data_IF_284001665495
#
_entry.id   IF_284001665495
#
_cell.length_a   1.000
_cell.length_b   1.000
_cell.length_c   1.000
_cell.angle_alpha   90.00
_cell.angle_beta   90.00
_cell.angle_gamma   90.00
#
_symmetry.space_group_name_H-M   'P 1'
#
loop_
_entity.id
_entity.type
_entity.pdbx_description
1 polymer ?
#
# COMPACT_ATOMS: atom_id res chain seq x y z
N UNK A 1 41.48 18.97 52.60
CA UNK A 1 40.82 17.94 52.29
C UNK A 1 39.43 19.10 51.08
N UNK A 2 39.53 18.92 50.05
CA UNK A 2 38.56 19.23 48.92
C UNK A 2 37.34 18.17 48.76
N UNK A 3 36.30 18.43 49.69
CA UNK A 3 34.90 17.22 48.44
C UNK A 3 34.67 18.21 47.34
N UNK A 4 34.79 17.10 46.28
CA UNK A 4 34.03 17.16 44.77
C UNK A 4 32.89 16.64 45.14
N UNK A 5 32.28 18.19 44.69
CA UNK A 5 30.60 17.21 44.39
C UNK A 5 30.62 17.41 42.83
N UNK A 6 30.28 16.26 42.55
CA UNK A 6 29.78 15.26 41.12
C UNK A 6 28.33 15.58 41.22
N UNK A 7 28.07 16.73 40.69
CA UNK A 7 26.67 16.85 39.73
C UNK A 7 25.71 15.73 39.31
N UNK A 8 24.86 15.61 39.52
CA UNK A 8 24.30 13.93 38.98
C UNK A 8 24.35 14.39 37.36
N UNK A 9 24.57 13.37 36.36
CA UNK A 9 24.05 13.78 35.16
C UNK A 9 22.65 13.84 35.05
N UNK A 10 22.04 15.21 34.38
CA UNK A 10 20.95 15.37 34.16
C UNK A 10 20.04 13.86 32.76
N UNK A 11 19.40 13.29 33.29
CA UNK A 11 18.80 12.43 32.71
C UNK A 11 18.48 12.93 31.44
N UNK A 12 18.64 13.11 30.34
CA UNK A 12 18.16 13.55 28.69
C UNK A 12 16.79 13.05 28.66
N UNK A 13 16.28 13.88 28.33
CA UNK A 13 14.71 13.60 28.56
C UNK A 13 14.58 13.05 26.99
N UNK A 14 14.01 11.68 27.32
CA UNK A 14 13.48 10.89 26.08
C UNK A 14 12.88 11.33 24.54
N UNK A 15 13.87 11.23 24.27
CA UNK A 15 13.93 11.60 22.68
C UNK A 15 12.05 10.99 22.40
N UNK A 16 11.66 11.97 21.22
CA UNK A 16 10.17 11.74 20.83
C UNK A 16 10.24 11.75 19.22
N UNK A 17 9.68 10.49 18.83
CA UNK A 17 9.25 10.70 16.85
C UNK A 17 7.70 11.03 16.67
N UNK A 18 7.23 12.25 16.34
CA UNK A 18 6.21 12.34 15.86
C UNK A 18 5.70 11.70 14.29
N UNK A 19 4.82 10.83 14.47
CA UNK A 19 4.70 9.72 13.36
C UNK A 19 3.44 10.04 12.61
N UNK A 20 3.01 10.29 11.59
CA UNK A 20 1.76 10.56 10.59
C UNK A 20 1.58 9.60 10.14
N UNK A 21 0.58 8.20 10.40
CA UNK A 21 0.51 7.50 9.80
C UNK A 21 -1.18 7.40 9.00
N UNK A 22 -1.14 6.68 7.54
CA UNK A 22 -2.31 6.29 7.22
C UNK A 22 -2.09 4.88 7.02
N UNK A 23 -1.18 3.93 7.63
CA UNK A 23 -1.43 2.39 7.96
C UNK A 23 -2.34 2.08 9.26
N UNK A 24 -2.96 1.03 8.78
CA UNK A 24 -4.26 0.76 9.35
C UNK A 24 -4.40 -0.60 10.01
N UNK A 25 -3.26 -1.20 10.03
CA UNK A 25 -3.16 -2.54 10.79
C UNK A 25 -2.79 -2.63 12.35
N UNK A 26 -3.29 -3.13 12.93
CA UNK A 26 -3.43 -3.48 14.64
C UNK A 26 -2.18 -3.86 15.22
N UNK A 27 -1.27 -5.12 13.95
CA UNK A 27 -0.43 -5.47 14.17
C UNK A 27 1.22 -4.41 14.26
N UNK A 28 0.91 -3.17 13.48
CA UNK A 28 1.52 -2.66 13.65
C UNK A 28 2.63 -1.95 14.68
N UNK A 29 1.74 -2.19 15.65
CA UNK A 29 1.72 -1.38 17.07
C UNK A 29 3.26 -2.43 17.71
N UNK A 30 3.16 -3.79 17.62
CA UNK A 30 4.19 -4.32 17.82
C UNK A 30 5.22 -3.56 17.30
N UNK A 31 5.49 -3.35 15.75
CA UNK A 31 6.54 -2.74 15.41
C UNK A 31 6.58 -1.19 16.12
N UNK A 32 6.23 -0.35 16.75
CA UNK A 32 6.24 0.80 17.14
C UNK A 32 6.57 0.55 18.46
N UNK A 33 6.18 -0.54 18.82
CA UNK A 33 6.66 -0.88 20.65
C UNK A 33 8.37 -1.39 20.66
N UNK A 34 8.61 -2.63 19.56
CA UNK A 34 10.17 -2.88 19.46
C UNK A 34 11.00 -1.83 18.82
N UNK A 35 10.55 -0.67 17.94
CA UNK A 35 11.71 0.20 17.98
C UNK A 35 11.80 1.22 19.09
N UNK A 36 10.76 0.99 19.52
CA UNK A 36 11.06 2.21 20.93
C UNK A 36 11.96 1.21 22.31
N UNK A 37 11.47 -0.07 22.58
CA UNK A 37 12.08 -0.85 23.20
C UNK A 37 13.94 -0.76 22.71
N UNK A 38 14.05 -0.79 21.43
CA UNK A 38 15.41 -1.09 20.93
C UNK A 38 15.97 0.27 20.91
N UNK A 39 15.57 1.37 21.05
CA UNK A 39 16.16 2.76 20.63
C UNK A 39 15.65 3.88 21.98
N UNK A 40 14.56 3.23 22.69
CA UNK A 40 14.69 4.44 23.76
C UNK A 40 13.64 5.82 23.07
N UNK A 41 13.43 5.77 21.72
CA UNK A 41 12.54 6.75 21.22
C UNK A 41 11.16 6.47 21.29
N UNK A 42 10.48 7.30 21.81
CA UNK A 42 8.87 6.94 22.10
C UNK A 42 8.39 7.66 20.55
N UNK A 43 7.27 7.22 20.59
CA UNK A 43 6.72 7.45 19.24
C UNK A 43 5.44 8.39 19.12
N UNK A 44 5.21 9.35 19.05
CA UNK A 44 3.48 10.21 19.01
C UNK A 44 2.93 9.74 18.09
N UNK A 45 1.95 9.24 17.84
CA UNK A 45 1.17 8.89 16.38
C UNK A 45 0.26 9.99 15.99
N UNK A 46 -0.06 10.31 14.68
CA UNK A 46 -1.25 10.22 14.81
C UNK A 46 -2.14 9.81 13.32
N UNK A 47 -3.19 8.94 13.26
CA UNK A 47 -3.65 8.11 12.49
C UNK A 47 -4.85 9.19 12.02
N UNK A 48 -4.70 8.84 10.45
CA UNK A 48 -5.61 9.17 9.18
C UNK A 48 -5.56 8.46 7.87
N UNK A 49 -6.30 8.67 7.53
CA UNK A 49 -6.61 7.77 5.70
C UNK A 49 -5.23 8.87 5.57
N UNK A 50 -4.78 8.53 3.75
CA UNK A 50 -3.56 9.19 3.25
C UNK A 50 -4.30 10.74 2.63
N UNK A 51 -5.18 10.97 2.64
CA UNK A 51 -6.26 12.24 2.24
C UNK A 51 -5.90 13.57 3.54
N UNK A 52 -6.45 12.33 4.55
CA UNK A 52 -6.28 13.30 6.28
C UNK A 52 -4.78 13.77 6.60
N UNK A 53 -4.33 12.84 6.26
CA UNK A 53 -2.47 12.80 6.70
C UNK A 53 -1.51 14.26 5.79
N UNK A 54 -2.09 14.34 4.70
CA UNK A 54 -1.95 14.98 3.23
C UNK A 54 -2.04 16.37 3.83
N UNK A 55 -3.55 16.74 3.65
CA UNK A 55 -4.26 17.74 4.37
C UNK A 55 -3.81 18.49 5.54
N UNK A 56 -4.16 17.76 6.87
CA UNK A 56 -3.20 18.29 7.36
C UNK A 56 -1.72 18.84 7.69
N UNK A 57 -0.77 17.74 6.91
CA UNK A 57 0.34 18.69 6.73
C UNK A 57 0.34 19.93 6.01
N UNK A 58 -0.33 20.34 4.75
CA UNK A 58 -0.67 21.61 4.02
C UNK A 58 -1.31 22.31 5.04
N UNK A 59 -2.16 22.08 5.89
CA UNK A 59 -2.62 22.96 6.56
C UNK A 59 -2.22 24.03 7.88
N UNK A 60 -0.81 22.28 8.85
CA UNK A 60 0.00 22.68 9.89
C UNK A 60 1.23 23.30 8.83
N UNK A 61 1.66 23.68 7.52
CA UNK A 61 3.14 23.48 7.04
C UNK A 61 3.68 23.83 7.66
N UNK A 62 4.78 24.83 8.02
CA UNK A 62 5.99 25.18 8.42
C UNK A 62 5.65 24.67 10.47
N UNK A 63 4.94 25.01 10.52
CA UNK A 63 4.70 24.68 12.01
C UNK A 63 4.18 22.99 12.31
N UNK A 64 4.18 22.30 11.07
CA UNK A 64 3.78 20.81 11.33
C UNK A 64 4.86 20.02 12.57
N UNK A 65 4.53 19.18 13.61
CA UNK A 65 5.53 18.76 14.49
C UNK A 65 5.35 16.97 13.62
N UNK A 66 4.86 16.69 12.36
CA UNK A 66 5.81 15.88 11.73
C UNK A 66 6.69 15.26 11.83
N UNK A 67 7.01 14.40 11.98
CA UNK A 67 8.89 13.50 11.68
C UNK A 67 9.17 12.66 10.67
N UNK A 68 8.12 11.87 10.89
CA UNK A 68 8.05 10.43 9.98
C UNK A 68 6.27 10.29 9.54
N UNK A 69 6.58 10.52 8.17
CA UNK A 69 5.11 10.21 7.74
C UNK A 69 5.15 8.38 6.50
N UNK A 70 4.26 7.94 7.14
CA UNK A 70 3.81 6.50 6.72
C UNK A 70 2.70 6.45 5.47
N UNK A 71 2.65 6.76 4.13
CA UNK A 71 1.69 6.79 3.32
C UNK A 71 0.97 5.08 2.47
N UNK A 72 0.14 4.73 2.29
CA UNK A 72 -0.12 3.88 2.05
C UNK A 72 0.15 3.05 0.26
N UNK A 73 -0.31 4.55 -0.79
CA UNK A 73 -0.26 4.47 -2.30
C UNK A 73 0.75 4.97 -2.82
N UNK A 74 1.35 4.39 -3.77
CA UNK A 74 2.19 4.91 -4.59
C UNK A 74 2.59 6.14 -5.18
N UNK A 75 0.76 6.45 -5.59
CA UNK A 75 0.47 7.58 -6.28
C UNK A 75 0.14 9.05 -5.17
N UNK A 76 0.14 8.77 -3.71
CA UNK A 76 -0.12 9.36 -2.88
C UNK A 76 1.47 9.96 -2.22
N UNK A 77 2.44 8.98 -2.25
CA UNK A 77 3.66 9.43 -1.77
C UNK A 77 4.50 10.05 -3.08
N UNK A 78 3.98 9.74 -4.39
CA UNK A 78 4.25 10.50 -5.38
C UNK A 78 3.69 12.02 -5.44
N UNK A 79 2.71 12.39 -4.65
CA UNK A 79 1.70 13.32 -4.76
C UNK A 79 2.44 14.49 -3.49
N UNK A 80 2.71 13.52 -2.71
CA UNK A 80 3.00 14.45 -1.15
C UNK A 80 4.58 15.09 -1.54
N UNK A 81 5.70 14.44 -2.39
CA UNK A 81 6.92 14.54 -3.17
C UNK A 81 6.79 15.75 -3.86
N UNK A 82 5.95 16.31 -5.02
CA UNK A 82 5.48 16.70 -5.73
C UNK A 82 4.59 18.51 -5.17
N UNK A 83 3.93 18.14 -4.10
CA UNK A 83 3.87 19.07 -3.16
C UNK A 83 5.07 19.53 -1.96
N UNK A 84 5.69 18.87 -2.31
CA UNK A 84 7.27 19.50 -1.14
C UNK A 84 6.62 19.05 0.52
N UNK A 85 6.12 17.94 0.52
CA UNK A 85 6.13 17.69 2.11
C UNK A 85 6.97 16.75 2.72
N UNK A 86 8.13 16.25 1.68
CA UNK A 86 8.87 15.58 2.18
C UNK A 86 9.99 16.22 1.86
N UNK A 87 11.10 16.09 2.79
CA UNK A 87 12.28 16.25 2.73
C UNK A 87 13.68 15.22 2.46
N UNK A 88 13.89 15.45 1.32
CA UNK A 88 14.85 14.27 1.09
C UNK A 88 15.93 13.74 1.66
N UNK A 89 16.27 12.79 2.19
CA UNK A 89 17.55 12.04 2.78
C UNK A 89 18.40 11.55 2.05
N UNK A 90 19.78 10.90 2.84
CA UNK A 90 20.60 10.12 2.21
C UNK A 90 20.75 8.89 3.60
N UNK A 91 20.61 7.61 3.01
CA UNK A 91 20.61 6.81 3.63
C UNK A 91 21.30 5.81 3.02
N UNK A 92 22.52 5.81 3.50
CA UNK A 92 23.11 4.34 2.39
C UNK A 92 22.83 2.72 3.17
N UNK A 93 22.14 2.48 4.06
CA UNK A 93 20.88 1.53 4.49
C UNK A 93 19.62 1.03 3.65
N UNK A 94 19.24 2.16 3.64
CA UNK A 94 17.77 2.63 3.15
C UNK A 94 18.11 2.23 1.87
N UNK A 95 18.79 2.69 1.01
CA UNK A 95 19.67 2.69 -0.34
C UNK A 95 20.15 1.65 -0.64
N UNK A 96 20.86 0.62 0.05
CA UNK A 96 20.83 -0.81 0.07
C UNK A 96 19.75 -1.79 -0.05
N UNK A 97 19.26 -1.81 0.74
CA UNK A 97 18.04 -2.12 1.60
C UNK A 97 16.91 -2.47 0.65
N UNK A 98 16.65 -1.45 -0.03
CA UNK A 98 15.41 -0.59 -0.66
C UNK A 98 15.60 -0.95 -2.27
N UNK A 99 15.09 -1.54 -3.12
CA UNK A 99 15.47 -1.88 -4.68
C UNK A 99 14.73 -0.11 -5.19
N UNK A 100 15.77 0.64 -5.97
CA UNK A 100 15.99 1.41 -6.84
C UNK A 100 13.61 1.92 -7.10
N UNK A 101 13.56 0.79 -7.93
CA UNK A 101 12.18 1.13 -8.69
C UNK A 101 10.86 1.49 -7.42
N UNK A 102 11.28 0.92 -5.88
CA UNK A 102 10.54 1.25 -4.92
C UNK A 102 11.08 2.08 -3.67
N UNK A 103 11.55 3.18 -4.58
CA UNK A 103 11.84 4.30 -3.42
C UNK A 103 11.84 5.35 -4.81
N UNK A 104 11.76 6.76 -4.35
CA UNK A 104 12.03 8.45 -4.72
C UNK A 104 12.82 7.87 -5.80
N UNK A 105 13.00 8.63 -7.20
CA UNK A 105 14.49 8.87 -7.16
C UNK A 105 14.88 10.23 -7.12
N UNK A 106 16.79 9.94 -6.91
CA UNK A 106 17.42 10.87 -6.21
C UNK A 106 17.16 12.04 -6.87
N UNK A 107 16.96 13.38 -5.86
CA UNK A 107 17.09 14.59 -5.98
C UNK A 107 18.44 15.20 -6.49
N UNK A 108 18.44 16.16 -7.17
CA UNK A 108 19.61 16.95 -7.69
C UNK A 108 20.59 17.13 -6.60
N UNK A 109 20.52 16.95 -5.20
CA UNK A 109 21.66 16.75 -4.09
C UNK A 109 21.56 15.62 -3.65
N UNK A 110 21.38 14.31 -4.06
CA UNK A 110 21.36 13.10 -4.04
C UNK A 110 20.77 12.49 -2.82
N UNK A 111 19.10 13.04 -2.24
CA UNK A 111 18.49 12.56 -1.50
C UNK A 111 17.58 11.78 -2.09
N UNK A 112 17.07 10.89 -1.28
CA UNK A 112 15.85 10.47 -1.66
C UNK A 112 14.37 10.88 -0.97
N UNK A 113 13.65 11.14 -1.20
CA UNK A 113 12.46 12.04 -0.77
C UNK A 113 11.79 10.88 0.11
N UNK A 114 11.29 9.70 -0.48
CA UNK A 114 10.41 8.24 0.27
C UNK A 114 11.25 7.26 0.06
N UNK A 115 10.74 6.44 0.38
CA UNK A 115 11.06 4.88 0.61
C UNK A 115 10.09 3.74 0.55
N UNK A 116 9.95 2.84 -0.48
CA UNK A 116 8.77 1.60 -0.33
C UNK A 116 9.13 0.89 0.97
N UNK A 117 8.15 0.67 1.91
CA UNK A 117 8.35 -0.22 2.93
C UNK A 117 7.66 -1.81 2.67
N UNK A 118 6.41 -1.74 2.05
CA UNK A 118 6.02 -2.98 1.55
C UNK A 118 5.10 -3.29 0.49
N UNK A 119 4.69 -3.89 0.08
CA UNK A 119 3.97 -4.05 -1.67
C UNK A 119 3.20 -5.08 -1.10
N UNK A 120 2.10 -4.72 -2.25
CA UNK A 120 0.59 -5.98 -2.39
C UNK A 120 0.23 -5.48 -3.87
N UNK A 121 -0.12 -6.80 -4.48
CA UNK A 121 -0.89 -7.25 -5.56
C UNK A 121 -2.46 -6.79 -5.46
N UNK A 122 -2.80 -5.87 -6.40
CA UNK A 122 -4.60 -5.95 -6.79
C UNK A 122 -4.90 -7.43 -7.44
N UNK A 123 -5.51 -8.14 -7.54
CA UNK A 123 -5.83 -9.03 -7.63
C UNK A 123 -7.28 -9.51 -8.06
N UNK A 124 -7.44 -10.49 -9.10
CA UNK A 124 -9.04 -10.90 -9.31
C UNK A 124 -9.56 -11.69 -8.17
N UNK A 125 -10.65 -11.61 -7.63
CA UNK A 125 -11.34 -12.90 -6.86
C UNK A 125 -12.07 -13.30 -7.34
N UNK A 126 -12.52 -14.96 -7.67
CA UNK A 126 -13.86 -15.15 -7.92
C UNK A 126 -14.17 -16.20 -7.19
N UNK A 127 -15.66 -16.63 -7.44
CA UNK A 127 -16.51 -17.54 -7.18
C UNK A 127 -16.15 -18.89 -7.24
N UNK A 128 -15.48 -19.67 -6.84
CA UNK A 128 -15.15 -21.26 -7.13
C UNK A 128 -16.43 -22.30 -7.70
N UNK A 129 -17.77 -21.55 -7.19
CA UNK A 129 -18.68 -22.47 -7.95
C UNK A 129 -19.05 -22.24 -9.26
N UNK A 130 -18.51 -20.75 -9.69
CA UNK A 130 -18.95 -20.28 -11.00
C UNK A 130 -17.87 -20.29 -12.27
N UNK A 131 -16.72 -20.09 -11.62
CA UNK A 131 -15.64 -19.61 -12.39
C UNK A 131 -14.28 -20.77 -11.93
N UNK A 132 -13.30 -21.08 -12.94
CA UNK A 132 -12.20 -21.78 -12.90
C UNK A 132 -11.27 -20.61 -13.15
N UNK A 133 -9.45 -21.07 -12.37
CA UNK A 133 -8.67 -20.23 -13.07
C UNK A 133 -8.56 -20.86 -14.39
N UNK A 134 -7.99 -19.13 -15.22
CA UNK A 134 -7.89 -19.00 -16.46
C UNK A 134 -9.37 -18.80 -17.06
N UNK A 135 -10.50 -18.76 -16.45
CA UNK A 135 -11.67 -18.14 -17.25
C UNK A 135 -11.24 -16.51 -16.76
N UNK A 136 -10.36 -15.87 -16.13
CA UNK A 136 -9.93 -14.47 -16.38
C UNK A 136 -8.65 -14.55 -15.93
N UNK A 137 -7.80 -14.06 -17.55
CA UNK A 137 -6.30 -14.12 -17.22
C UNK A 137 -5.62 -12.57 -17.35
N UNK A 138 -6.83 -11.79 -17.77
CA UNK A 138 -6.16 -10.48 -17.90
C UNK A 138 -7.05 -9.69 -16.46
N UNK A 139 -6.94 -8.14 -16.41
CA UNK A 139 -7.79 -6.96 -16.11
C UNK A 139 -8.77 -6.70 -17.20
N UNK A 140 -8.19 -6.47 -18.66
CA UNK A 140 -8.73 -6.29 -19.75
C UNK A 140 -10.48 -7.21 -19.98
N UNK A 141 -9.82 -8.43 -19.13
CA UNK A 141 -11.29 -9.28 -19.58
C UNK A 141 -12.71 -8.36 -18.84
N UNK A 142 -12.31 -8.10 -17.52
CA UNK A 142 -12.93 -7.51 -16.78
C UNK A 142 -14.25 -6.72 -17.16
N UNK A 143 -13.88 -6.22 -18.73
CA UNK A 143 -15.36 -5.62 -19.18
C UNK A 143 -15.97 -6.36 -20.34
N UNK A 144 -15.31 -7.71 -20.30
CA UNK A 144 -16.33 -8.28 -21.36
C UNK A 144 -17.73 -8.67 -20.85
N UNK A 145 -18.51 -8.54 -21.81
CA UNK A 145 -20.11 -8.68 -21.42
C UNK A 145 -20.40 -10.00 -20.63
N UNK A 146 -19.24 -11.39 -21.25
CA UNK A 146 -19.82 -12.39 -20.49
C UNK A 146 -19.83 -12.18 -19.00
N UNK A 147 -19.39 -11.38 -18.42
CA UNK A 147 -19.10 -10.83 -17.41
C UNK A 147 -20.41 -10.17 -16.60
N UNK A 148 -21.64 -9.69 -17.49
CA UNK A 148 -22.58 -8.89 -16.96
C UNK A 148 -23.04 -9.36 -15.52
N UNK A 149 -23.07 -8.38 -14.46
CA UNK A 149 -24.27 -8.72 -13.56
C UNK A 149 -23.40 -9.58 -12.74
N UNK A 150 -21.62 -9.73 -12.87
CA UNK A 150 -20.81 -10.29 -12.43
C UNK A 150 -20.03 -9.73 -11.23
N UNK A 151 -19.62 -8.79 -11.91
CA UNK A 151 -18.47 -7.81 -10.88
C UNK A 151 -18.77 -7.19 -9.69
N UNK A 152 -18.13 -7.11 -8.81
CA UNK A 152 -17.72 -6.45 -7.39
C UNK A 152 -16.84 -5.53 -7.28
N UNK A 153 -16.71 -4.41 -6.93
CA UNK A 153 -16.00 -3.24 -7.20
C UNK A 153 -15.58 -2.68 -6.05
N UNK A 154 -15.08 -1.94 -5.14
CA UNK A 154 -15.55 -0.50 -4.45
C UNK A 154 -15.20 0.77 -5.05
N UNK A 155 -15.16 1.79 -4.30
CA UNK A 155 -15.41 3.10 -4.97
C UNK A 155 -14.20 3.42 -5.82
N UNK A 156 -14.85 3.75 -7.58
CA UNK A 156 -13.75 4.31 -8.47
C UNK A 156 -12.84 5.13 -7.88
N UNK A 157 -13.11 5.92 -7.25
CA UNK A 157 -11.95 7.32 -6.82
C UNK A 157 -11.29 6.66 -5.51
N UNK A 158 -11.51 5.73 -5.17
CA UNK A 158 -10.28 5.08 -3.75
C UNK A 158 -9.50 5.32 -4.40
N UNK A 159 -8.18 5.13 -3.43
CA UNK A 159 -6.80 5.42 -4.21
C UNK A 159 -6.61 4.03 -4.93
N UNK A 160 -6.33 3.07 -4.26
CA UNK A 160 -6.43 1.45 -4.76
C UNK A 160 -6.46 1.26 -6.28
N UNK A 161 -8.14 1.71 -6.93
CA UNK A 161 -8.30 1.79 -7.98
C UNK A 161 -7.86 2.75 -9.19
N UNK A 162 -7.80 3.96 -8.45
CA UNK A 162 -6.93 5.30 -8.86
C UNK A 162 -5.79 5.02 -9.30
N UNK A 163 -5.16 3.95 -8.64
CA UNK A 163 -3.86 3.91 -9.06
C UNK A 163 -3.31 2.45 -10.01
N UNK A 164 -4.16 1.42 -10.15
CA UNK A 164 -4.70 0.28 -10.80
C UNK A 164 -5.32 1.21 -12.18
N UNK A 165 -6.36 1.97 -12.34
CA UNK A 165 -6.44 2.52 -13.67
C UNK A 165 -5.48 3.24 -14.24
N UNK A 166 -4.38 4.13 -13.35
CA UNK A 166 -3.41 4.96 -13.41
C UNK A 166 -2.45 4.04 -14.58
N UNK A 167 -2.56 2.91 -14.29
CA UNK A 167 -1.67 1.81 -14.94
C UNK A 167 -2.28 1.55 -16.08
N UNK A 168 -2.98 1.34 -15.97
CA UNK A 168 -4.01 0.66 -17.32
C UNK A 168 -3.78 1.34 -18.33
N UNK A 169 -4.46 2.58 -17.76
CA UNK A 169 -4.05 3.94 -18.43
C UNK A 169 -2.99 4.17 -19.28
N UNK A 170 -1.20 3.96 -18.49
CA UNK A 170 -0.26 3.97 -19.09
C UNK A 170 -0.45 2.63 -20.64
N UNK A 171 -0.57 1.22 -19.90
CA UNK A 171 -0.08 0.02 -20.74
C UNK A 171 -1.34 0.32 -22.13
N UNK A 172 -2.63 0.61 -21.46
CA UNK A 172 -4.02 0.85 -22.70
C UNK A 172 -3.93 2.14 -23.59
N UNK A 173 -3.57 3.14 -23.12
CA UNK A 173 -3.53 4.39 -23.64
C UNK A 173 -5.44 4.97 -23.28
N UNK A 174 -5.56 6.21 -23.09
CA UNK A 174 -6.75 6.63 -21.96
C UNK A 174 -7.81 6.66 -23.37
N UNK A 175 -8.21 6.49 -24.25
CA UNK A 175 -9.13 5.57 -24.91
C UNK A 175 -9.87 4.32 -24.74
N UNK A 176 -8.91 3.45 -24.45
CA UNK A 176 -9.11 2.30 -24.25
C UNK A 176 -9.73 2.04 -22.69
N UNK A 177 -8.83 2.89 -22.16
CA UNK A 177 -8.86 2.65 -20.18
C UNK A 177 -10.31 3.46 -20.38
N UNK A 178 -11.04 4.18 -20.92
CA UNK A 178 -11.87 4.83 -20.53
C UNK A 178 -13.34 3.53 -21.26
N UNK A 179 -12.79 2.85 -22.29
CA UNK A 179 -14.00 2.09 -22.75
C UNK A 179 -13.96 0.72 -21.57
N UNK A 180 -12.83 0.66 -21.37
CA UNK A 180 -12.71 -0.56 -20.00
C UNK A 180 -13.52 -0.20 -18.80
N UNK A 181 -13.16 1.01 -18.10
CA UNK A 181 -13.98 1.56 -17.17
C UNK A 181 -15.62 1.41 -17.98
N UNK A 182 -15.59 1.75 -18.53
CA UNK A 182 -17.32 1.76 -19.06
C UNK A 182 -17.62 0.34 -18.93
N UNK A 183 -17.01 -0.80 -19.70
CA UNK A 183 -17.58 -2.13 -19.34
C UNK A 183 -17.34 -2.67 -18.27
N UNK A 184 -16.33 -2.36 -17.39
CA UNK A 184 -16.64 -2.32 -15.90
C UNK A 184 -18.27 -2.29 -15.43
N UNK A 185 -17.98 -0.41 -15.48
CA UNK A 185 -19.52 -0.56 -15.16
C UNK A 185 -20.60 -0.83 -15.54
N UNK A 186 -20.87 -1.61 -16.64
CA UNK A 186 -21.96 -2.24 -17.23
C UNK A 186 -21.85 -3.99 -16.99
N UNK A 187 -20.86 -3.99 -16.39
CA UNK A 187 -20.18 -5.64 -15.26
C UNK A 187 -21.07 -5.59 -13.90
N UNK A 188 -21.08 -4.21 -13.37
CA UNK A 188 -21.10 -4.70 -11.85
C UNK A 188 -22.41 -4.92 -11.59
N UNK A 189 -22.62 -6.15 -10.57
CA UNK A 189 -23.55 -6.76 -10.16
C UNK A 189 -24.29 -5.46 -8.79
N UNK A 190 -24.00 -4.79 -8.61
CA UNK A 190 -24.36 -3.85 -7.66
C UNK A 190 -23.85 -2.18 -7.30
N UNK A 191 -23.87 -1.35 -7.23
CA UNK A 191 -23.31 -0.07 -6.95
C UNK A 191 -22.09 -0.51 -6.58
N UNK A 192 -20.93 0.06 -6.31
CA UNK A 192 -19.47 0.31 -5.60
C UNK A 192 -20.02 0.58 -3.95
N UNK A 193 -19.64 -0.07 -3.25
CA UNK A 193 -19.60 -0.14 -1.83
C UNK A 193 -18.65 -0.87 -0.70
N UNK A 194 -18.60 -0.36 0.07
CA UNK A 194 -17.87 -1.16 1.00
C UNK A 194 -16.20 -1.31 1.05
N UNK A 195 -15.15 -1.84 1.17
CA UNK A 195 -14.04 -2.11 1.22
C UNK A 195 -13.54 -3.15 0.30
N UNK A 196 -12.42 -3.84 0.05
CA UNK A 196 -12.01 -4.95 -0.47
C UNK A 196 -12.52 -6.75 0.31
N UNK A 197 -12.72 -6.33 1.78
CA UNK A 197 -13.18 -7.29 2.44
C UNK A 197 -14.27 -8.10 2.19
N UNK A 198 -15.51 -6.27 1.78
CA UNK A 198 -16.87 -6.75 1.43
C UNK A 198 -17.09 -7.27 0.42
N UNK A 199 -15.79 -6.78 -0.63
CA UNK A 199 -16.03 -7.47 -2.25
C UNK A 199 -15.65 -9.16 -2.39
N UNK A 200 -15.07 -9.59 -1.26
CA UNK A 200 -14.84 -10.65 -1.02
C UNK A 200 -15.90 -11.75 -0.72
N UNK A 201 -16.21 -10.92 0.27
CA UNK A 201 -17.44 -11.27 1.19
C UNK A 201 -18.90 -11.53 0.24
N UNK A 202 -18.14 -10.63 -1.27
CA UNK A 202 -19.96 -10.57 -1.89
C UNK A 202 -19.52 -11.70 -2.97
N UNK A 203 -18.51 -12.26 -3.67
CA UNK A 203 -17.67 -13.23 -3.84
C UNK A 203 -18.33 -14.22 -3.65
N UNK A 204 -18.06 -14.93 -2.49
CA UNK A 204 -17.97 -15.98 -1.62
C UNK A 204 -19.57 -16.05 -1.19
N UNK A 205 -20.36 -15.16 -0.75
CA UNK A 205 -22.18 -15.13 -0.72
C UNK A 205 -22.57 -15.49 -2.26
N UNK A 206 -21.99 -15.37 -3.36
CA UNK A 206 -22.80 -15.22 -5.09
C UNK A 206 -23.53 -14.51 -5.10
N UNK A 207 -23.45 -13.22 -4.53
CA UNK A 207 -23.91 -11.67 -4.97
C UNK A 207 -22.83 -11.11 -6.22
N UNK A 208 -21.61 -11.30 -6.21
CA UNK A 208 -20.47 -11.50 -7.20
C UNK A 208 -20.10 -13.17 -7.95
N UNK A 209 -20.12 -12.59 -9.19
CA UNK A 209 -18.88 -13.95 -9.60
C UNK A 209 -17.77 -13.47 -9.21
N UNK A 210 -16.88 -12.33 -9.49
CA UNK A 210 -15.73 -11.99 -9.93
C UNK A 210 -15.72 -10.50 -8.68
N UNK A 211 -14.27 -10.36 -8.67
CA UNK A 211 -13.81 -8.87 -7.88
C UNK A 211 -12.81 -8.44 -7.96
N UNK A 212 -12.13 -7.10 -7.66
CA UNK A 212 -10.71 -6.64 -7.49
C UNK A 212 -10.55 -6.77 -6.52
N UNK A 213 -9.55 -7.03 -5.48
CA UNK A 213 -8.87 -6.84 -4.56
C UNK A 213 -7.41 -6.65 -3.92
N UNK A 214 -6.86 -5.93 -3.34
CA UNK A 214 -5.49 -6.35 -2.52
C UNK A 214 -5.40 -7.79 -1.83
N UNK A 215 -4.30 -8.44 -2.42
CA UNK A 215 -3.98 -9.76 -1.54
C UNK A 215 -4.12 -9.92 -0.37
N UNK A 216 -3.87 -8.73 0.44
CA UNK A 216 -3.75 -8.51 2.01
C UNK A 216 -5.21 -9.31 2.66
N UNK A 217 -5.98 -8.08 2.02
CA UNK A 217 -7.33 -8.86 2.96
C UNK A 217 -7.95 -10.18 2.33
N UNK A 218 -7.79 -11.13 1.55
CA UNK A 218 -7.85 -12.53 1.04
C UNK A 218 -6.88 -13.47 2.24
N UNK A 219 -5.60 -12.58 2.08
CA UNK A 219 -4.91 -13.76 2.89
C UNK A 219 -5.11 -13.56 4.32
N UNK A 220 -5.79 -12.28 5.15
CA UNK A 220 -6.12 -12.16 6.44
C UNK A 220 -6.98 -12.89 6.37
N UNK A 221 -8.29 -13.00 6.04
CA UNK A 221 -9.63 -13.97 5.75
C UNK A 221 -8.78 -15.65 5.49
N UNK A 222 -8.21 -15.73 4.60
CA UNK A 222 -7.32 -17.07 5.17
C UNK A 222 -6.73 -17.53 6.65
N UNK A 223 -6.06 -16.88 7.03
CA UNK A 223 -5.31 -16.76 8.37
C UNK A 223 -6.49 -15.99 9.67
N UNK A 224 -7.53 -15.76 9.70
CA UNK A 224 -8.09 -15.35 10.76
C UNK A 224 -8.43 -16.71 11.58
N UNK A 225 -8.49 -16.37 12.78
CA UNK A 225 -8.99 -16.80 14.14
C UNK A 225 -10.03 -17.72 14.00
N UNK A 226 -11.05 -16.96 13.07
CA UNK A 226 -12.29 -17.24 12.58
C UNK A 226 -12.76 -17.82 11.85
N UNK A 227 -13.29 -19.02 12.11
CA UNK A 227 -13.37 -20.28 11.48
C UNK A 227 -14.49 -19.96 10.18
N UNK A 228 -15.38 -18.95 10.48
CA UNK A 228 -16.11 -18.43 9.40
C UNK A 228 -15.72 -17.70 8.22
N UNK A 229 -14.75 -16.51 8.56
CA UNK A 229 -13.93 -16.28 7.82
C UNK A 229 -13.14 -17.00 6.87
N UNK A 230 -12.41 -18.07 7.30
CA UNK A 230 -12.09 -19.44 6.67
C UNK A 230 -12.40 -20.01 5.69
N UNK A 231 -13.19 -20.54 5.87
CA UNK A 231 -14.72 -20.83 5.34
C UNK A 231 -15.17 -20.32 4.37
N UNK A 232 -15.29 -18.71 3.97
CA UNK A 232 -15.37 -17.85 3.67
C UNK A 232 -14.44 -17.76 2.22
N UNK A 233 -13.44 -17.48 2.68
CA UNK A 233 -12.11 -17.50 1.97
C UNK A 233 -11.96 -18.69 1.59
N UNK A 234 -12.34 -19.76 2.07
CA UNK A 234 -12.12 -21.42 1.12
C UNK A 234 -13.24 -21.59 -0.45
N UNK A 235 -14.32 -20.72 -0.23
CA UNK A 235 -14.58 -20.28 -1.71
C UNK A 235 -14.60 -19.40 -2.87
N UNK A 236 -13.36 -18.88 -2.23
CA UNK A 236 -13.08 -17.34 -3.13
C UNK A 236 -11.52 -18.36 -3.99
N UNK A 237 -11.56 -18.10 -5.19
CA UNK A 237 -10.03 -18.32 -5.71
C UNK A 237 -9.64 -17.28 -6.13
N UNK A 238 -7.88 -17.08 -6.72
CA UNK A 238 -7.71 -16.05 -6.78
C UNK A 238 -6.83 -15.80 -8.25
N UNK A 239 -6.64 -15.00 -8.74
CA UNK A 239 -5.88 -14.98 -10.09
C UNK A 239 -5.24 -13.21 -9.64
N UNK A 240 -3.96 -13.90 -10.62
CA UNK A 240 -2.84 -12.49 -10.52
C UNK A 240 -2.96 -12.70 -11.98
N UNK A 241 -3.56 -11.17 -12.30
CA UNK A 241 -3.53 -10.70 -13.70
C UNK A 241 -2.65 -10.29 -14.77
N UNK A 242 -2.66 -10.49 -15.98
CA UNK A 242 -1.55 -10.28 -16.98
C UNK A 242 -0.44 -11.09 -16.70
N UNK A 243 -0.42 -12.23 -16.50
CA UNK A 243 1.07 -12.96 -16.37
C UNK A 243 1.98 -13.31 -17.77
N UNK A 244 1.23 -13.23 -18.69
CA UNK A 244 1.60 -13.37 -20.06
C UNK A 244 1.92 -12.33 -20.59
N UNK A 245 1.58 -11.18 -20.14
CA UNK A 245 1.82 -9.82 -20.33
C UNK A 245 2.39 -8.76 -19.58
N UNK A 246 1.79 -7.90 -19.08
CA UNK A 246 3.06 -6.81 -18.54
C UNK A 246 2.52 -7.04 -16.92
N UNK A 247 2.34 -7.88 -16.37
CA UNK A 247 2.30 -8.66 -15.35
C UNK A 247 1.21 -7.75 -14.49
N UNK A 248 0.94 -8.33 -13.16
CA UNK A 248 0.19 -7.71 -12.11
C UNK A 248 0.68 -5.81 -11.14
N UNK A 249 -0.61 -5.35 -11.39
CA UNK A 249 -0.65 -3.94 -10.69
C UNK A 249 -0.06 -4.68 -9.27
N UNK A 250 0.90 -3.46 -8.98
CA UNK A 250 1.77 -3.61 -7.63
C UNK A 250 1.58 -2.19 -6.85
N UNK A 251 0.79 -2.30 -5.76
CA UNK A 251 1.12 -0.70 -5.32
C UNK A 251 1.96 -0.94 -3.39
N UNK A 252 2.64 -0.14 -3.23
CA UNK A 252 3.79 0.30 -2.37
C UNK A 252 2.93 1.36 -1.21
N UNK A 253 3.02 0.77 0.16
CA UNK A 253 3.51 1.59 1.09
C UNK A 253 4.76 2.17 1.64
N UNK A 254 4.61 3.24 2.01
CA UNK A 254 5.90 4.18 2.34
C UNK A 254 6.16 4.73 2.96
N UNK A 255 7.15 5.38 3.01
CA UNK A 255 8.02 6.36 4.03
C UNK A 255 8.71 7.59 3.82
N UNK A 256 8.29 8.70 4.52
CA UNK A 256 9.65 9.37 4.46
C UNK A 256 9.42 10.16 5.30
N UNK A 257 10.78 11.36 5.62
CA UNK A 257 11.00 12.37 6.78
C UNK A 257 10.14 13.56 5.91
N UNK A 258 9.16 13.99 6.60
CA UNK A 258 8.63 15.37 6.91
C UNK A 258 9.23 16.78 6.23
N UNK A 259 8.91 17.53 5.49
CA UNK A 259 9.71 18.97 5.05
C UNK A 259 10.31 19.86 6.34
N UNK A 260 9.20 19.85 7.38
CA UNK A 260 9.59 20.58 8.53
C UNK A 260 10.06 19.30 9.45
N UNK A 261 10.18 18.55 9.66
CA UNK A 261 10.83 17.83 10.77
C UNK A 261 11.97 18.01 11.81
N UNK A 262 11.47 18.17 12.60
CA UNK A 262 13.14 18.46 13.70
C UNK A 262 13.62 17.69 14.41
N UNK A 263 13.25 16.40 14.34
CA UNK A 263 13.49 15.11 14.56
C UNK A 263 14.23 13.93 14.02
N UNK A 264 15.05 14.89 12.88
CA UNK A 264 15.19 14.38 11.74
C UNK A 264 16.22 12.59 11.78
N UNK A 265 17.09 12.69 12.79
CA UNK A 265 17.89 11.79 12.65
C UNK A 265 17.06 10.46 13.38
N UNK A 266 15.96 10.70 14.73
CA UNK A 266 15.00 10.23 15.23
C UNK A 266 14.20 9.18 13.85
N UNK A 267 14.11 10.01 12.80
CA UNK A 267 13.12 9.48 11.55
C UNK A 267 14.11 9.17 10.36
N UNK A 268 14.86 9.21 10.52
CA UNK A 268 16.25 8.56 9.82
C UNK A 268 15.77 7.39 10.33
N UNK A 269 16.32 6.68 11.91
CA UNK A 269 16.68 5.59 12.53
C UNK A 269 15.19 4.73 12.26
N UNK A 270 14.15 5.11 12.74
CA UNK A 270 12.94 5.17 12.67
C UNK A 270 13.14 3.92 10.97
N UNK A 271 12.77 4.65 9.95
CA UNK A 271 12.19 4.21 8.52
C UNK A 271 14.22 3.44 8.24
N UNK A 272 15.05 3.08 9.10
CA UNK A 272 16.04 2.05 8.50
C UNK A 272 15.55 0.82 9.30
N UNK A 273 15.19 1.44 10.65
CA UNK A 273 14.45 -0.02 11.20
C UNK A 273 13.12 -0.61 11.00
N UNK A 274 11.98 -0.30 10.27
CA UNK A 274 11.20 -0.55 9.37
C UNK A 274 12.30 -1.00 7.62
N UNK A 275 12.92 -0.88 7.46
CA UNK A 275 13.58 -1.61 6.31
C UNK A 275 14.53 -2.93 6.75
N UNK A 276 14.77 -2.96 8.10
CA UNK A 276 15.55 -4.19 9.14
C UNK A 276 14.64 -5.30 8.66
N UNK A 277 15.44 -6.50 8.34
CA UNK A 277 14.73 -7.85 8.11
C UNK A 277 13.71 -8.03 8.87
N UNK A 278 13.53 -7.89 10.22
CA UNK A 278 12.98 -7.97 11.61
C UNK A 278 11.28 -7.57 11.36
N UNK A 279 11.55 -5.98 10.66
CA UNK A 279 10.42 -5.64 10.64
C UNK A 279 9.94 -5.82 9.17
N UNK A 280 10.82 -6.25 7.88
CA UNK A 280 9.93 -6.60 6.75
C UNK A 280 9.43 -8.13 7.04
N UNK A 281 9.98 -9.02 7.98
CA UNK A 281 9.27 -10.22 8.35
C UNK A 281 7.86 -9.68 9.14
N UNK A 282 7.49 -8.89 9.70
CA UNK A 282 6.38 -8.58 10.54
C UNK A 282 5.31 -8.03 9.16
N UNK A 283 5.84 -7.41 8.28
CA UNK A 283 5.29 -6.95 7.26
C UNK A 283 4.21 -7.88 6.73
N UNK A 284 5.34 -9.06 6.53
CA UNK A 284 5.14 -10.40 5.51
C UNK A 284 4.04 -11.09 6.55
N UNK A 285 4.64 -11.46 7.72
CA UNK A 285 3.77 -12.06 8.79
C UNK A 285 2.48 -11.52 9.63
N UNK A 286 2.63 -10.61 9.81
CA UNK A 286 1.94 -9.60 10.88
C UNK A 286 0.81 -9.42 9.25
N UNK A 287 1.09 -8.51 8.50
CA UNK A 287 -0.11 -7.96 7.40
C UNK A 287 -0.27 -8.17 6.41
N UNK A 288 0.37 -9.76 5.44
CA UNK A 288 0.00 -10.07 4.51
C UNK A 288 0.65 -9.57 3.48
N UNK A 289 2.01 -8.60 3.72
CA UNK A 289 2.34 -7.36 2.76
C UNK A 289 3.29 -8.49 2.27
N UNK A 290 3.92 -8.26 0.98
CA UNK A 290 5.70 -8.41 0.44
C UNK A 290 6.28 -7.83 0.72
N UNK A 291 7.24 -8.14 1.81
CA UNK A 291 8.76 -7.21 2.12
C UNK A 291 9.39 -6.73 0.51
N UNK A 292 9.79 -5.19 1.04
CA UNK A 292 10.63 -4.58 0.06
C UNK A 292 12.05 -4.75 0.07
N UNK A 293 12.53 -5.19 1.23
CA UNK A 293 13.93 -5.52 1.74
C UNK A 293 14.31 -6.24 1.05
N UNK A 294 16.05 -6.45 0.15
CA UNK A 294 16.69 -7.61 -0.49
C UNK A 294 16.95 -8.68 0.36
N UNK A 295 16.76 -10.10 0.28
CA UNK A 295 17.27 -10.94 1.23
C UNK A 295 16.42 -11.22 2.31
N UNK A 296 14.85 -10.86 2.01
CA UNK A 296 14.63 -11.56 3.37
C UNK A 296 13.32 -12.48 3.31
N UNK A 297 13.90 -13.40 3.79
CA UNK A 297 13.12 -14.70 3.84
C UNK A 297 11.81 -14.65 4.80
N UNK A 298 10.59 -14.99 4.33
CA UNK A 298 9.44 -15.12 5.54
C UNK A 298 8.55 -16.10 5.05
N UNK A 299 7.61 -16.81 5.97
CA UNK A 299 6.85 -17.51 6.02
C UNK A 299 5.37 -17.09 6.62
N UNK A 300 4.55 -16.92 5.14
CA UNK A 300 3.48 -16.72 5.18
C UNK A 300 2.54 -17.73 4.64
N UNK A 301 1.83 -18.65 4.95
CA UNK A 301 1.70 -19.83 4.36
C UNK A 301 -0.03 -19.38 3.01
N UNK A 302 -0.48 -18.38 3.64
CA UNK A 302 -1.43 -17.68 2.51
C UNK A 302 -1.08 -16.64 1.24
N UNK A 303 0.21 -15.74 1.44
CA UNK A 303 0.64 -15.17 0.38
C UNK A 303 1.12 -16.94 -0.34
N UNK A 304 2.25 -17.29 0.10
CA UNK A 304 2.71 -19.03 -0.78
C UNK A 304 1.34 -19.37 -1.37
N UNK A 305 0.46 -19.89 -0.98
CA UNK A 305 -0.72 -20.34 -1.84
C UNK A 305 -1.27 -19.39 -2.50
N UNK A 306 -1.11 -18.42 -2.21
CA UNK A 306 -2.15 -17.74 -3.64
C UNK A 306 -1.02 -17.55 -4.91
N UNK A 307 0.22 -17.32 -4.36
CA UNK A 307 1.41 -17.11 -5.49
C UNK A 307 2.01 -18.46 -6.20
N UNK A 308 1.43 -19.63 -6.03
CA UNK A 308 2.26 -20.48 -5.87
C UNK A 308 4.15 -20.68 -6.10
N UNK A 309 4.34 -19.80 -5.77
CA UNK A 309 5.72 -19.59 -5.64
C UNK A 309 6.09 -18.84 -6.26
N UNK A 310 5.41 -17.52 -6.87
CA UNK A 310 5.92 -16.45 -7.45
C UNK A 310 4.52 -15.62 -8.33
N UNK A 311 4.80 -14.61 -8.96
CA UNK A 311 4.16 -13.60 -10.17
C UNK A 311 4.98 -12.62 -10.63
N UNK A 312 4.27 -12.47 -11.86
CA UNK A 312 4.88 -11.02 -12.43
C UNK A 312 4.47 -10.31 -11.97
N UNK A 313 4.91 -9.21 -11.44
CA UNK A 313 4.49 -7.82 -11.57
C UNK A 313 4.91 -7.02 -12.42
N UNK A 314 3.86 -5.47 -12.40
CA UNK A 314 3.99 -4.50 -13.37
C UNK A 314 5.43 -3.74 -13.28
N UNK A 315 5.87 -3.23 -14.22
CA UNK A 315 6.69 -2.26 -13.61
C UNK A 315 6.39 -0.37 -14.53
N UNK A 316 5.64 -0.13 -13.66
CA UNK A 316 4.86 1.34 -14.14
C UNK A 316 5.67 2.16 -13.09
N UNK A 317 6.36 3.34 -13.59
CA UNK A 317 6.77 4.41 -12.63
C UNK A 317 5.42 4.99 -11.77
N UNK A 318 6.33 5.09 -10.42
CA UNK A 318 5.07 5.05 -9.45
C UNK A 318 4.37 6.85 -10.17
N UNK A 319 5.38 7.83 -10.66
CA UNK A 319 4.99 8.85 -11.02
C UNK A 319 4.39 9.24 -12.10
N UNK A 320 4.08 8.12 -13.07
CA UNK A 320 2.97 8.08 -14.40
C UNK A 320 2.06 7.51 -13.86
N UNK A 321 1.82 7.03 -12.97
CA UNK A 321 0.74 6.39 -11.66
C UNK A 321 0.15 7.50 -11.04
N UNK A 322 0.71 8.17 -10.79
CA UNK A 322 0.24 9.46 -9.80
C UNK A 322 -0.38 10.79 -10.86
N UNK A 323 0.74 10.84 -11.93
CA UNK A 323 0.27 11.72 -13.11
C UNK A 323 -0.70 11.45 -14.10
N UNK A 324 -1.36 10.10 -14.13
CA UNK A 324 -2.80 10.05 -14.21
C UNK A 324 -3.96 9.98 -13.71
N UNK A 325 -3.96 10.16 -12.60
CA UNK A 325 -4.92 10.60 -11.73
C UNK A 325 -6.02 11.00 -11.81
N UNK A 326 -5.55 12.47 -12.36
CA UNK A 326 -6.55 13.36 -12.84
C UNK A 326 -7.10 12.85 -13.77
N UNK A 327 -6.87 12.70 -14.90
CA UNK A 327 -7.70 11.82 -16.30
C UNK A 327 -8.48 10.72 -16.03
N UNK A 328 -7.84 9.87 -14.95
CA UNK A 328 -8.39 8.50 -14.47
C UNK A 328 -9.79 9.25 -13.75
N UNK A 329 -9.35 10.27 -12.94
CA UNK A 329 -11.27 10.71 -12.47
C UNK A 329 -11.99 11.55 -13.17
N UNK A 330 -11.24 11.99 -14.20
CA UNK A 330 -12.54 12.48 -15.33
C UNK A 330 -12.94 11.37 -16.06
N UNK A 331 -12.05 10.38 -16.39
CA UNK A 331 -12.77 9.54 -16.62
C UNK A 331 -13.60 8.57 -16.26
N UNK A 332 -13.69 8.13 -15.00
CA UNK A 332 -14.51 7.78 -14.04
C UNK A 332 -15.93 8.59 -14.03
N UNK A 333 -15.78 9.92 -14.30
CA UNK A 333 -16.74 10.98 -14.00
C UNK A 333 -17.72 10.95 -15.27
N UNK A 334 -17.31 10.68 -17.04
CA UNK A 334 -17.54 10.78 -17.94
C UNK A 334 -18.41 9.26 -18.04
N UNK A 335 -18.23 8.25 -17.37
CA UNK A 335 -18.57 6.99 -17.72
C UNK A 335 -19.53 6.37 -16.44
N UNK A 336 -19.73 7.22 -14.97
CA UNK A 336 -20.44 7.04 -14.18
C UNK A 336 -19.92 6.27 -13.14
N UNK A 337 -18.64 6.13 -13.01
CA UNK A 337 -18.05 5.22 -11.74
C UNK A 337 -18.30 5.55 -10.61
N UNK A 338 -19.20 5.31 -9.72
CA UNK A 338 -18.94 6.08 -8.31
C UNK A 338 -17.73 5.31 -7.51
#
# INVERSE_FOLDING_TARGET
MAAGWTLPAAAQAPQTLNLYSARHYPTDEALYANFTKATGIRINRVDADDAGILARLRAEGSASPADVILLVDAARLWRAEVDGLFQPIRSKALEAAIPAHLRAKPADNGGTAWFGLSTRARVVVFDKARFKAGDIDNYEELADPKLKGQLCIRSGSHPYNLSLFGAMTEHLGPQKTEAWLKGLVDNMARTPKGGDTDQIRGVASGECGVAITNTYYLARLMRSPNAADRALADKVGVVFPNQSSWGTHVNIAGGAVARHAKNVDAAVKFLEYLASPAAQKHFANGNNEWPVAKGVSFDNPALKAMTGGGFKSEVVPVSVVGMNQVKVQQMLDRVGFK
#
